data_IF_443626335408
#
_entry.id   IF_443626335408
#
_cell.length_a   1.000
_cell.length_b   1.000
_cell.length_c   1.000
_cell.angle_alpha   90.00
_cell.angle_beta   90.00
_cell.angle_gamma   90.00
#
_symmetry.space_group_name_H-M   'P 1'
#
loop_
_entity.id
_entity.type
_entity.pdbx_description
1 polymer ?
#
# COMPACT_ATOMS: atom_id res chain seq x y z
N UNK A 1 -13.26 -15.48 3.23
CA UNK A 1 -13.95 -14.93 2.13
C UNK A 1 -14.23 -15.57 0.81
N UNK A 2 -15.11 -15.71 0.39
CA UNK A 2 -15.77 -17.02 -0.99
C UNK A 2 -15.20 -16.70 -1.92
N UNK A 3 -14.74 -16.88 -3.18
CA UNK A 3 -14.18 -16.58 -4.07
C UNK A 3 -15.17 -15.71 -5.25
N UNK A 4 -16.50 -15.22 -4.76
CA UNK A 4 -16.38 -14.54 -5.28
C UNK A 4 -16.88 -12.97 -4.71
N UNK A 5 -16.55 -12.69 -3.53
CA UNK A 5 -15.84 -11.79 -2.66
C UNK A 5 -14.73 -11.75 -3.34
N UNK A 6 -13.70 -12.68 -3.31
CA UNK A 6 -12.12 -12.42 -4.21
C UNK A 6 -12.13 -11.94 -5.21
N UNK A 7 -12.30 -12.38 -5.70
CA UNK A 7 -12.62 -12.18 -7.59
C UNK A 7 -13.10 -10.46 -7.41
N UNK A 8 -13.81 -10.08 -6.78
CA UNK A 8 -15.09 -8.54 -6.78
C UNK A 8 -13.99 -7.48 -5.84
N UNK A 9 -13.09 -7.53 -5.44
CA UNK A 9 -12.20 -7.22 -4.43
C UNK A 9 -11.34 -7.07 -5.53
N UNK A 10 -10.66 -8.07 -6.39
CA UNK A 10 -9.15 -7.72 -7.48
C UNK A 10 -9.88 -6.78 -8.01
N UNK A 11 -10.67 -7.12 -9.19
CA UNK A 11 -11.44 -6.75 -10.02
C UNK A 11 -11.35 -4.92 -9.71
N UNK A 12 -11.73 -4.42 -8.64
CA UNK A 12 -12.44 -3.56 -8.19
C UNK A 12 -11.09 -2.77 -8.00
N UNK A 13 -10.09 -3.56 -7.59
CA UNK A 13 -9.02 -2.84 -7.27
C UNK A 13 -8.04 -2.41 -8.60
N UNK A 14 -7.94 -3.57 -9.77
CA UNK A 14 -7.67 -3.30 -11.02
C UNK A 14 -8.22 -1.82 -11.56
N UNK A 15 -9.80 -2.03 -11.68
CA UNK A 15 -10.13 -0.82 -12.11
C UNK A 15 -9.93 0.28 -11.99
N UNK A 16 -9.78 0.89 -10.41
CA UNK A 16 -9.46 1.83 -9.60
C UNK A 16 -8.15 2.35 -9.52
N UNK A 17 -7.33 1.75 -10.47
CA UNK A 17 -6.31 2.06 -10.79
C UNK A 17 -5.75 3.30 -10.89
N UNK A 18 -6.36 4.50 -11.83
CA UNK A 18 -6.05 5.66 -12.16
C UNK A 18 -6.79 6.56 -11.50
N UNK A 19 -7.75 6.12 -10.45
CA UNK A 19 -8.86 6.85 -9.66
C UNK A 19 -7.41 7.05 -8.34
N UNK A 20 -7.54 6.17 -7.92
CA UNK A 20 -6.13 5.48 -6.92
C UNK A 20 -5.04 6.08 -6.82
N UNK A 21 -4.28 6.31 -8.25
CA UNK A 21 -3.35 7.46 -8.46
C UNK A 21 -3.73 8.86 -7.89
N UNK A 22 -4.83 9.10 -8.51
CA UNK A 22 -5.46 11.17 -8.28
C UNK A 22 -5.65 11.02 -6.77
N UNK A 23 -6.38 10.51 -5.81
CA UNK A 23 -6.30 9.93 -4.66
C UNK A 23 -5.74 9.82 -3.60
N UNK A 24 -4.12 9.66 -4.32
CA UNK A 24 -3.10 9.65 -3.74
C UNK A 24 -2.39 11.00 -3.84
N UNK A 25 -2.63 11.77 -4.70
CA UNK A 25 -2.22 12.95 -5.07
C UNK A 25 -2.88 13.83 -3.97
N UNK A 26 -4.37 13.59 -3.98
CA UNK A 26 -4.68 14.39 -2.69
C UNK A 26 -4.41 14.57 -1.57
N UNK A 27 -3.92 13.36 -1.11
CA UNK A 27 -3.96 12.75 0.04
C UNK A 27 -2.50 13.11 0.74
N UNK A 28 -1.90 13.06 -0.42
CA UNK A 28 -0.13 13.51 -0.51
C UNK A 28 -0.05 15.01 0.09
N UNK A 29 -1.00 15.85 -0.61
CA UNK A 29 -1.37 17.25 -0.51
C UNK A 29 -1.92 17.60 0.79
N UNK A 30 -3.05 16.67 1.04
CA UNK A 30 -3.42 17.44 2.71
C UNK A 30 -2.38 16.98 3.95
N UNK A 31 -1.52 15.75 3.11
CA UNK A 31 -0.29 15.02 4.46
C UNK A 31 0.94 16.48 4.50
N UNK A 32 0.73 17.46 3.47
CA UNK A 32 1.42 18.26 3.08
C UNK A 32 3.20 17.74 2.71
N UNK A 33 3.36 16.33 2.19
CA UNK A 33 4.23 15.65 1.75
C UNK A 33 4.63 16.38 0.67
N UNK A 34 4.17 16.79 0.23
CA UNK A 34 4.68 17.81 -1.58
C UNK A 34 3.90 16.81 -2.42
N UNK A 35 4.05 16.93 -3.90
CA UNK A 35 3.55 16.14 -4.87
C UNK A 35 4.09 14.67 -5.26
N UNK A 36 3.44 13.77 -5.58
CA UNK A 36 3.43 12.50 -5.45
C UNK A 36 4.53 12.01 -6.87
N UNK A 37 6.05 11.18 -6.56
CA UNK A 37 6.46 11.10 -7.16
C UNK A 37 6.04 9.55 -7.56
N UNK A 38 6.96 9.64 -9.22
CA UNK A 38 7.38 7.91 -9.91
C UNK A 38 7.03 6.97 -8.87
N UNK A 39 7.89 7.32 -7.66
CA UNK A 39 8.51 5.85 -7.12
C UNK A 39 7.47 6.00 -5.95
N UNK A 40 6.60 6.66 -5.72
CA UNK A 40 5.22 6.68 -4.63
C UNK A 40 4.08 5.78 -5.51
N UNK A 41 4.25 6.15 -7.32
CA UNK A 41 3.22 5.76 -7.73
C UNK A 41 3.82 3.91 -8.06
N UNK A 42 4.75 3.78 -8.40
CA UNK A 42 5.16 1.99 -8.04
C UNK A 42 5.27 1.72 -6.73
N UNK A 43 5.14 2.14 -6.02
CA UNK A 43 4.83 1.29 -4.51
C UNK A 43 3.39 1.41 -4.48
N UNK A 44 2.51 2.26 -4.46
CA UNK A 44 1.17 2.01 -4.87
C UNK A 44 0.51 0.86 -5.41
N UNK A 45 1.28 0.77 -7.19
CA UNK A 45 1.05 -0.38 -8.36
C UNK A 45 1.24 -1.50 -7.22
N UNK A 46 2.59 -1.79 -6.47
CA UNK A 46 3.40 -2.92 -5.90
C UNK A 46 2.35 -3.40 -4.83
N UNK A 47 1.81 -2.46 -4.08
CA UNK A 47 1.21 -2.58 -3.05
C UNK A 47 0.04 -3.10 -3.31
N UNK A 48 -0.86 -2.40 -4.12
CA UNK A 48 -2.17 -2.88 -4.53
C UNK A 48 -1.92 -5.00 -5.52
N UNK A 49 -0.84 -4.89 -5.96
CA UNK A 49 -0.46 -6.35 -6.28
C UNK A 49 -0.62 -7.54 -5.16
N UNK A 50 0.48 -6.90 -4.11
CA UNK A 50 0.36 -7.68 -2.77
C UNK A 50 -0.90 -7.89 -2.13
N UNK A 51 -1.29 -7.20 -1.96
CA UNK A 51 -3.09 -7.21 -1.34
C UNK A 51 -3.60 -8.20 -2.52
N UNK A 52 -3.50 -7.75 -3.73
CA UNK A 52 -4.57 -8.99 -5.07
C UNK A 52 -3.77 -10.63 -4.47
N UNK A 53 -2.86 -10.82 -4.36
CA UNK A 53 -2.14 -12.11 -4.18
C UNK A 53 -2.46 -12.47 -2.86
N UNK A 54 -2.89 -11.37 -1.73
CA UNK A 54 -2.69 -11.93 -0.41
C UNK A 54 -4.52 -12.26 -0.62
N UNK A 55 -5.38 -11.92 -0.82
CA UNK A 55 -6.67 -12.06 -1.07
C UNK A 55 -6.82 -12.95 -1.96
N UNK A 56 -6.46 -13.46 -2.94
CA UNK A 56 -6.20 -14.79 -3.64
C UNK A 56 -5.88 -15.88 -2.67
N UNK A 57 -4.80 -15.90 -2.11
CA UNK A 57 -3.60 -16.96 -1.52
C UNK A 57 -5.02 -17.28 -0.46
N UNK A 58 -5.46 -16.14 0.37
CA UNK A 58 -6.40 -16.54 1.51
C UNK A 58 -6.83 -17.69 1.70
N UNK A 59 -7.00 -18.68 2.48
CA UNK A 59 -7.79 -19.46 2.66
C UNK A 59 -8.91 -19.52 3.95
N UNK A 60 -8.74 -18.33 4.48
CA UNK A 60 -9.38 -17.49 5.87
C UNK A 60 -10.95 -17.13 5.75
N UNK A 61 -11.83 -17.57 6.63
CA UNK A 61 -13.05 -17.32 6.25
C UNK A 61 -13.04 -15.85 6.67
N UNK A 62 -12.33 -14.95 7.52
CA UNK A 62 -12.04 -13.46 7.90
C UNK A 62 -10.32 -13.71 7.57
N UNK A 63 -10.68 -12.80 6.38
CA UNK A 63 -9.17 -11.83 5.60
C UNK A 63 -8.58 -10.95 6.57
N UNK A 64 -7.35 -11.31 7.47
CA UNK A 64 -6.62 -10.62 8.09
C UNK A 64 -5.76 -9.73 7.80
N UNK A 65 -6.31 -8.12 7.24
CA UNK A 65 -5.96 -7.11 6.93
C UNK A 65 -5.03 -6.42 7.97
N UNK A 66 -4.84 -6.37 8.88
CA UNK A 66 -3.76 -5.98 9.60
C UNK A 66 -2.84 -7.20 9.22
N UNK A 67 -2.63 -8.07 9.52
CA UNK A 67 -1.10 -9.14 8.95
C UNK A 67 -0.91 -8.93 7.64
N UNK A 68 -1.79 -8.75 6.92
CA UNK A 68 -1.21 -8.68 5.46
C UNK A 68 -0.25 -7.24 5.44
N UNK A 69 -1.13 -5.93 6.32
CA UNK A 69 -0.49 -5.02 6.17
C UNK A 69 1.28 -5.01 7.10
N UNK A 70 0.90 -5.46 7.88
CA UNK A 70 1.89 -5.77 8.82
C UNK A 70 3.53 -6.80 7.70
N UNK A 71 3.10 -7.61 7.14
CA UNK A 71 3.76 -8.28 5.61
C UNK A 71 3.76 -7.21 4.96
N UNK A 72 2.77 -6.51 4.00
CA UNK A 72 3.41 -5.68 3.25
C UNK A 72 4.35 -4.42 4.14
N UNK A 73 4.40 -3.84 4.64
CA UNK A 73 5.48 -3.25 5.35
C UNK A 73 6.70 -3.76 5.58
N UNK A 74 6.98 -5.14 6.28
CA UNK A 74 8.36 -5.73 6.05
C UNK A 74 8.97 -6.51 5.05
N UNK A 75 8.04 -6.23 4.01
CA UNK A 75 8.40 -6.59 2.74
C UNK A 75 8.89 -5.30 1.88
N UNK A 76 8.17 -3.84 2.05
CA UNK A 76 8.68 -2.74 1.28
C UNK A 76 9.12 -2.06 1.65
N UNK A 77 8.93 -1.82 2.69
CA UNK A 77 9.57 -0.89 3.82
C UNK A 77 11.35 -1.06 4.38
N UNK A 78 11.22 -2.32 4.48
CA UNK A 78 12.59 -2.94 5.43
C UNK A 78 13.15 -2.87 3.96
N UNK A 79 12.96 -3.76 2.80
CA UNK A 79 13.92 -4.76 1.63
C UNK A 79 14.53 -3.22 0.66
N UNK A 80 13.59 -2.25 0.66
CA UNK A 80 14.06 -1.24 -0.63
C UNK A 80 15.13 -0.27 0.16
N UNK A 81 14.80 0.42 1.37
CA UNK A 81 15.67 1.04 2.31
C UNK A 81 16.93 0.34 2.08
N UNK A 82 16.88 -0.54 3.05
CA UNK A 82 18.30 -1.53 3.35
C UNK A 82 19.65 -1.28 2.46
N UNK A 83 18.77 -1.35 1.23
CA UNK A 83 20.11 -1.14 0.02
C UNK A 83 20.50 0.58 -0.35
N UNK A 84 19.87 1.73 0.02
CA UNK A 84 20.12 2.94 -0.42
C UNK A 84 20.99 3.81 0.86
N UNK A 85 20.55 3.37 2.28
CA UNK A 85 21.17 3.93 3.51
C UNK A 85 22.81 3.34 4.04
N UNK A 86 23.68 4.33 3.46
CA UNK A 86 24.94 3.87 4.61
C UNK A 86 24.44 4.10 5.74
N UNK A 87 24.84 3.11 6.86
CA UNK A 87 24.59 3.06 8.03
C UNK A 87 25.27 4.03 9.30
N UNK A 88 24.89 5.10 9.14
CA UNK A 88 25.37 6.27 9.60
C UNK A 88 24.89 7.76 9.37
N UNK A 89 23.43 8.14 9.81
CA UNK A 89 23.15 9.23 10.68
C UNK A 89 21.59 8.84 10.73
N UNK A 90 21.10 8.08 11.66
CA UNK A 90 19.59 7.88 12.30
C UNK A 90 18.94 9.34 13.35
N UNK A 91 18.55 10.17 12.95
CA UNK A 91 18.09 11.43 13.11
C UNK A 91 16.44 11.31 12.47
N UNK A 92 15.50 11.06 13.42
CA UNK A 92 14.19 10.93 12.82
C UNK A 92 13.94 9.71 11.41
N UNK A 93 12.44 9.51 10.94
CA UNK A 93 12.04 8.54 10.54
C UNK A 93 12.05 9.05 9.49
N UNK A 94 13.39 8.98 8.19
CA UNK A 94 13.23 10.11 6.91
C UNK A 94 11.91 9.85 6.28
N UNK A 95 12.00 11.43 5.88
CA UNK A 95 10.96 11.59 4.92
C UNK A 95 9.68 10.70 3.78
N UNK A 96 11.23 9.63 3.05
CA UNK A 96 10.60 8.94 2.47
C UNK A 96 10.13 7.90 3.21
N UNK A 97 10.52 7.51 4.42
CA UNK A 97 9.83 6.14 5.36
C UNK A 97 8.47 7.10 5.56
N UNK A 98 7.98 7.76 5.61
CA UNK A 98 6.75 8.62 6.11
C UNK A 98 5.78 8.39 4.57
N UNK A 99 6.90 8.79 3.47
CA UNK A 99 6.18 8.84 2.05
C UNK A 99 5.68 7.20 2.49
N UNK A 100 6.40 6.27 2.39
CA UNK A 100 6.26 4.78 1.56
C UNK A 100 5.11 4.20 2.34
N UNK A 101 5.04 4.73 4.26
CA UNK A 101 3.71 4.47 5.14
C UNK A 101 2.47 5.38 4.90
N UNK A 102 2.67 6.21 4.20
CA UNK A 102 1.35 6.72 3.28
C UNK A 102 0.62 6.14 2.25
N UNK A 103 1.44 5.76 1.42
CA UNK A 103 1.15 5.22 0.56
C UNK A 103 -0.07 3.56 0.54
N UNK A 104 0.97 2.71 1.61
CA UNK A 104 0.62 1.76 2.23
C UNK A 104 -0.49 1.99 3.17
N UNK A 105 -0.85 2.30 4.16
CA UNK A 105 -2.13 3.09 5.01
C UNK A 105 -3.10 3.15 3.81
N UNK A 106 -2.77 4.68 2.93
CA UNK A 106 -3.65 5.27 2.14
C UNK A 106 -4.35 3.95 1.17
N UNK A 107 -3.68 3.11 0.57
CA UNK A 107 -4.13 1.44 0.00
C UNK A 107 -4.92 0.46 0.91
N UNK A 108 -4.46 0.69 2.14
CA UNK A 108 -5.65 -0.02 2.99
C UNK A 108 -6.81 0.35 3.07
N UNK A 109 -6.84 1.71 3.40
CA UNK A 109 -8.15 2.45 3.81
C UNK A 109 -8.87 2.31 2.93
N UNK A 110 -8.41 2.48 1.13
CA UNK A 110 -9.30 1.87 0.41
C UNK A 110 -9.78 0.98 0.09
N UNK A 111 -8.91 -0.08 0.49
CA UNK A 111 -9.01 -1.75 -0.33
C UNK A 111 -10.51 -2.02 1.40
N UNK A 112 -10.35 -1.15 2.55
CA UNK A 112 -11.40 -1.06 3.60
C UNK A 112 -12.97 -0.58 3.20
N UNK A 113 -12.65 0.76 2.70
CA UNK A 113 -13.79 1.35 1.73
C UNK A 113 -14.36 0.41 0.97
N UNK A 114 -14.37 -0.34 -0.35
CA UNK A 114 -14.07 -1.05 -0.99
C UNK A 114 -15.08 -2.15 -0.51
N UNK A 115 -14.59 -2.86 0.29
CA UNK A 115 -15.17 -4.37 1.02
C UNK A 115 -16.17 -4.07 2.54
N UNK A 116 -16.25 -2.75 2.71
CA UNK A 116 -17.59 -2.41 3.52
C UNK A 116 -18.79 -2.35 3.10
#
# INVERSE_FOLDING_TARGET
MNDTQKKNACDILDSSGVDLRKALDEHFRDLKLGESTPEDYRLLDHTIATIQEGIWTSDEPDFDYDKLKTDIYEALVDKERAKTEEPEIYMGESEAVERDKAVIDFTFDWLKCILS
#
